data_IF_394442224799
#
_entry.id   IF_394442224799
#
_cell.length_a   1.000
_cell.length_b   1.000
_cell.length_c   1.000
_cell.angle_alpha   90.00
_cell.angle_beta   90.00
_cell.angle_gamma   90.00
#
_symmetry.space_group_name_H-M   'P 1'
#
loop_
_entity.id
_entity.type
_entity.pdbx_description
1 polymer ?
#
# COMPACT_ATOMS: atom_id res chain seq x y z
N UNK A 1 14.87 -18.35 21.74
CA UNK A 1 14.37 -17.82 20.71
C UNK A 1 13.76 -17.78 20.52
N UNK A 2 13.74 -17.72 20.98
CA UNK A 2 12.46 -18.59 20.45
C UNK A 2 12.82 -18.03 19.10
N UNK A 3 11.97 -19.12 18.50
CA UNK A 3 12.24 -19.15 16.61
C UNK A 3 11.15 -18.18 16.28
N UNK A 4 9.90 -17.73 17.23
CA UNK A 4 8.93 -17.10 17.16
C UNK A 4 9.45 -15.76 16.95
N UNK A 5 11.18 -15.24 16.49
CA UNK A 5 11.41 -13.86 16.49
C UNK A 5 11.02 -13.51 14.91
N UNK A 6 10.75 -14.63 14.05
CA UNK A 6 10.63 -14.54 12.41
C UNK A 6 9.51 -14.21 12.38
N UNK A 7 8.89 -13.99 12.90
CA UNK A 7 7.07 -14.25 12.90
C UNK A 7 6.72 -12.55 12.46
N UNK A 8 5.78 -12.18 11.94
CA UNK A 8 5.21 -10.93 11.68
C UNK A 8 4.34 -10.49 13.04
N UNK A 9 3.57 -11.61 12.69
CA UNK A 9 2.37 -11.50 14.55
C UNK A 9 3.15 -10.54 16.01
N UNK A 10 4.41 -11.26 15.84
CA UNK A 10 5.28 -11.06 17.03
C UNK A 10 5.93 -10.05 17.22
N UNK A 11 6.29 -8.88 16.04
CA UNK A 11 6.99 -7.88 15.76
C UNK A 11 6.04 -7.09 17.26
N UNK A 12 7.10 -6.00 17.62
CA UNK A 12 6.78 -4.79 17.79
C UNK A 12 6.88 -3.51 17.37
N UNK A 13 6.07 -2.26 17.91
CA UNK A 13 6.51 -1.49 16.49
C UNK A 13 8.45 -1.20 16.10
N UNK A 14 9.04 -1.32 17.20
CA UNK A 14 10.70 -0.43 17.28
C UNK A 14 11.21 -1.57 15.96
N UNK A 15 10.56 -3.42 16.06
CA UNK A 15 10.74 -4.07 15.36
C UNK A 15 10.28 -4.33 14.20
N UNK A 16 9.24 -3.72 13.62
CA UNK A 16 8.64 -3.44 12.83
C UNK A 16 9.41 -2.54 11.71
N UNK A 17 9.42 -1.68 12.41
CA UNK A 17 10.63 -0.15 11.52
C UNK A 17 11.94 -0.72 11.47
N UNK A 18 12.48 -1.55 12.16
CA UNK A 18 13.71 -1.76 11.60
C UNK A 18 13.70 -2.97 10.82
N UNK A 19 12.57 -3.64 10.77
CA UNK A 19 12.65 -4.82 9.63
C UNK A 19 12.49 -4.42 8.15
N UNK A 20 11.15 -3.31 8.15
CA UNK A 20 10.54 -2.65 6.96
C UNK A 20 10.77 -1.51 7.09
N UNK A 21 11.47 -0.68 7.85
CA UNK A 21 11.54 1.11 7.69
C UNK A 21 10.22 1.75 8.48
N UNK A 22 10.47 3.05 8.80
CA UNK A 22 10.43 3.75 9.81
C UNK A 22 8.63 4.48 8.75
N UNK A 23 7.96 5.10 9.56
CA UNK A 23 6.65 5.24 8.42
C UNK A 23 6.25 6.77 8.79
N UNK A 24 5.76 7.59 7.91
CA UNK A 24 5.80 8.96 8.15
C UNK A 24 3.97 8.85 7.98
N UNK A 25 3.47 9.66 9.41
CA UNK A 25 1.95 9.46 9.57
C UNK A 25 1.20 10.29 8.10
N UNK A 26 0.26 10.00 7.60
CA UNK A 26 -0.69 10.65 6.82
C UNK A 26 -1.92 10.25 6.70
N UNK A 27 -2.37 12.01 6.71
CA UNK A 27 -4.05 12.04 6.75
C UNK A 27 -4.56 12.44 5.50
N UNK A 28 -6.14 12.31 5.78
CA UNK A 28 -6.85 12.46 4.49
C UNK A 28 -6.80 13.26 3.92
N UNK A 29 -6.23 15.10 3.85
CA UNK A 29 -5.90 15.83 3.32
C UNK A 29 -4.71 15.31 2.72
N UNK A 30 -3.32 14.59 2.94
CA UNK A 30 -2.05 14.22 2.25
C UNK A 30 -2.62 13.53 1.03
N UNK A 31 -3.92 12.11 1.72
CA UNK A 31 -4.02 11.55 0.61
C UNK A 31 -4.98 12.06 -0.83
N UNK A 32 -5.78 12.99 -0.48
CA UNK A 32 -6.45 13.97 -1.52
C UNK A 32 -5.32 14.60 -2.30
N UNK A 33 -4.40 15.55 -2.04
CA UNK A 33 -3.32 16.22 -2.39
C UNK A 33 -2.42 15.14 -3.41
N UNK A 34 -2.30 14.05 -2.86
CA UNK A 34 -1.98 12.75 -3.73
C UNK A 34 -2.63 12.72 -4.98
N UNK A 35 -3.54 12.30 -4.68
CA UNK A 35 -4.95 11.99 -5.71
C UNK A 35 -5.33 12.79 -6.67
N UNK A 36 -4.87 14.52 -6.37
CA UNK A 36 -5.56 15.13 -6.99
C UNK A 36 -5.49 15.37 -8.55
N UNK A 37 -4.50 14.61 -9.06
CA UNK A 37 -4.41 14.48 -10.55
C UNK A 37 -4.62 13.27 -11.15
N UNK A 38 -5.33 12.31 -10.27
CA UNK A 38 -5.88 10.85 -10.34
C UNK A 38 -7.05 10.48 -11.17
N UNK A 39 -6.80 10.25 -12.38
CA UNK A 39 -7.89 9.94 -13.56
C UNK A 39 -8.33 8.73 -13.43
N UNK A 40 -8.62 7.86 -12.27
CA UNK A 40 -9.35 6.78 -11.95
C UNK A 40 -10.26 6.39 -10.75
N UNK A 41 -10.59 5.70 -9.97
CA UNK A 41 -11.38 5.75 -8.87
C UNK A 41 -10.55 5.25 -7.73
N UNK A 42 -11.13 5.72 -6.76
CA UNK A 42 -9.99 5.81 -5.43
C UNK A 42 -10.59 6.59 -4.20
N UNK A 43 -10.16 5.78 -2.76
CA UNK A 43 -11.07 5.85 -1.87
C UNK A 43 -10.66 5.64 -0.80
N UNK A 44 -10.75 6.09 0.55
CA UNK A 44 -9.75 5.67 1.61
C UNK A 44 -10.61 4.47 2.03
N UNK A 45 -9.70 3.38 2.57
CA UNK A 45 -9.57 2.73 3.16
C UNK A 45 -9.00 3.40 4.87
N UNK A 46 -9.73 2.04 6.01
CA UNK A 46 -8.98 2.23 7.24
C UNK A 46 -7.45 2.19 7.34
N UNK A 47 -6.68 2.16 8.20
CA UNK A 47 -5.54 1.87 8.87
C UNK A 47 -5.02 0.41 8.98
N UNK A 48 -6.11 -0.76 8.51
CA UNK A 48 -5.45 -2.19 8.50
C UNK A 48 -5.30 -2.39 7.48
N UNK A 49 -4.42 -1.81 6.52
CA UNK A 49 -3.89 -2.79 5.33
C UNK A 49 -2.39 -3.45 6.04
N UNK A 50 -1.93 -2.95 6.90
CA UNK A 50 -0.73 -2.98 7.46
C UNK A 50 -0.91 -4.14 8.42
N UNK A 51 -1.76 -4.23 9.03
CA UNK A 51 -2.31 -5.36 10.12
C UNK A 51 -2.64 -6.27 9.01
N UNK A 52 -3.35 -6.42 8.08
CA UNK A 52 -2.74 -7.66 7.20
C UNK A 52 -1.72 -8.10 6.84
N UNK A 53 -1.15 -7.11 6.51
CA UNK A 53 0.31 -7.55 5.47
C UNK A 53 1.10 -8.53 6.53
N UNK A 54 1.21 -7.86 7.91
CA UNK A 54 1.87 -8.33 8.97
C UNK A 54 1.47 -9.15 10.45
N UNK A 55 0.53 -9.18 10.15
CA UNK A 55 -0.91 -9.29 11.36
C UNK A 55 -0.45 -8.70 12.75
N UNK A 56 0.43 -7.63 12.95
CA UNK A 56 0.65 -6.95 13.70
C UNK A 56 -0.30 -5.84 13.95
N UNK A 57 -0.87 -5.47 14.66
CA UNK A 57 -1.93 -4.51 15.70
C UNK A 57 -1.24 -3.08 15.03
N UNK A 58 -0.86 -2.29 15.27
CA UNK A 58 -0.81 -0.60 15.25
C UNK A 58 -1.62 0.65 15.35
N UNK A 59 -1.12 1.59 15.88
CA UNK A 59 -1.79 2.72 15.70
C UNK A 59 -2.95 3.36 14.72
N UNK A 60 -3.68 3.11 14.40
CA UNK A 60 -4.62 3.69 13.00
C UNK A 60 -4.99 4.85 12.92
N UNK A 61 -4.02 5.98 12.88
CA UNK A 61 -3.99 7.48 12.73
C UNK A 61 -3.86 7.77 10.99
N UNK A 62 -3.57 6.52 10.43
CA UNK A 62 -2.89 6.99 9.23
C UNK A 62 -4.16 7.06 8.19
N UNK A 63 -4.89 6.70 7.14
CA UNK A 63 -4.87 5.97 6.22
C UNK A 63 -4.76 5.42 5.18
N UNK A 64 -5.10 4.75 4.65
CA UNK A 64 -4.77 3.94 3.42
C UNK A 64 -5.71 4.06 1.98
N UNK A 65 -5.13 4.90 1.38
CA UNK A 65 -5.57 5.19 -0.25
C UNK A 65 -5.97 3.66 -0.55
N UNK A 66 -7.02 3.27 -1.75
CA UNK A 66 -7.28 1.94 -2.19
C UNK A 66 -7.55 2.51 -3.88
N UNK A 67 -7.23 1.64 -4.59
CA UNK A 67 -7.54 2.41 -6.38
C UNK A 67 -7.57 0.59 -6.85
N UNK A 68 -8.27 0.71 -8.02
CA UNK A 68 -8.39 -0.58 -8.85
C UNK A 68 -6.80 -1.75 -8.78
N UNK A 69 -7.18 -2.43 -8.48
CA UNK A 69 -5.47 -3.25 -9.04
C UNK A 69 -5.23 -3.31 -10.60
N UNK A 70 -6.35 -3.47 -11.84
CA UNK A 70 -6.37 -2.68 -13.00
C UNK A 70 -5.49 -1.86 -13.04
N UNK A 71 -5.63 -0.53 -12.26
CA UNK A 71 -5.08 0.83 -12.82
C UNK A 71 -4.00 0.77 -11.84
N UNK A 72 -3.27 0.11 -11.72
CA UNK A 72 -1.46 0.07 -11.16
C UNK A 72 -0.66 0.69 -11.90
N UNK A 73 -1.11 0.49 -13.19
CA UNK A 73 -0.22 1.37 -14.39
C UNK A 73 -0.27 2.71 -13.72
N UNK A 74 -1.66 3.20 -14.00
CA UNK A 74 -2.10 4.19 -13.81
C UNK A 74 -1.93 4.81 -12.36
N UNK A 75 -1.65 4.73 -11.04
CA UNK A 75 -0.59 4.49 -9.96
C UNK A 75 0.63 5.04 -10.13
N UNK A 76 1.40 3.97 -10.86
CA UNK A 76 2.75 4.45 -11.42
C UNK A 76 3.00 5.86 -11.93
N UNK A 77 2.36 5.87 -12.60
CA UNK A 77 2.27 7.06 -13.71
C UNK A 77 2.23 8.43 -12.56
N UNK A 78 0.94 8.20 -11.71
CA UNK A 78 0.67 9.42 -11.10
C UNK A 78 2.12 9.98 -10.50
N UNK A 79 2.43 8.62 -9.38
CA UNK A 79 3.85 8.66 -8.63
C UNK A 79 5.18 9.12 -8.89
N UNK A 80 5.43 8.57 -10.09
CA UNK A 80 7.00 8.47 -11.38
C UNK A 80 7.01 9.77 -10.87
N UNK A 81 8.70 9.38 -10.83
CA UNK A 81 9.55 10.78 -10.18
C UNK A 81 9.80 11.66 -9.13
N UNK A 82 8.26 10.88 -7.90
CA UNK A 82 8.04 11.22 -6.66
C UNK A 82 8.36 10.17 -5.82
N UNK A 83 8.14 8.51 -5.77
CA UNK A 83 7.93 8.02 -5.19
C UNK A 83 8.56 6.88 -5.62
N UNK A 84 8.93 6.07 -4.57
CA UNK A 84 9.57 4.60 -5.22
C UNK A 84 8.22 3.48 -4.55
N UNK A 85 8.10 2.58 -5.83
CA UNK A 85 6.49 1.99 -5.62
C UNK A 85 7.63 0.70 -5.11
N UNK A 86 6.95 -0.47 -4.16
CA UNK A 86 7.30 -1.53 -3.52
C UNK A 86 5.92 -2.30 -3.33
N UNK A 87 6.00 -3.82 -3.71
CA UNK A 87 5.03 -4.55 -3.42
C UNK A 87 5.02 -5.20 -2.39
N UNK A 88 3.93 -5.18 -1.43
CA UNK A 88 4.07 -6.11 -0.22
C UNK A 88 3.15 -7.09 0.15
N UNK A 89 3.30 -7.96 0.19
CA UNK A 89 2.88 -9.22 0.30
C UNK A 89 3.29 -10.08 1.70
N UNK A 90 2.55 -10.45 2.67
CA UNK A 90 2.93 -11.73 3.42
C UNK A 90 4.67 -11.37 4.53
N UNK A 91 4.62 -10.02 4.56
CA UNK A 91 5.95 -9.65 5.22
C UNK A 91 7.23 -9.93 4.55
N UNK A 92 6.96 -9.94 2.99
CA UNK A 92 7.98 -9.53 2.00
C UNK A 92 7.79 -8.26 1.23
N UNK A 93 8.69 -7.88 1.07
CA UNK A 93 9.11 -6.28 0.07
C UNK A 93 9.43 -6.70 -1.36
N UNK A 94 9.06 -6.25 -2.36
CA UNK A 94 9.87 -6.14 -3.28
C UNK A 94 9.94 -4.89 -4.00
N UNK A 95 10.54 -4.22 -4.27
CA UNK A 95 10.68 -3.04 -5.67
C UNK A 95 10.26 -2.90 -6.67
N UNK A 96 9.27 -2.03 -7.55
CA UNK A 96 8.67 -2.32 -8.53
C UNK A 96 9.51 -1.02 -9.34
N UNK A 97 10.37 -1.42 -10.53
CA UNK A 97 11.61 0.03 -10.88
C UNK A 97 10.76 0.45 -11.98
N UNK A 98 10.72 2.06 -12.07
CA UNK A 98 10.34 2.54 -13.01
C UNK A 98 10.01 1.73 -14.54
N UNK A 99 11.33 0.95 -14.79
CA UNK A 99 11.33 0.58 -16.52
C UNK A 99 10.92 -0.78 -16.46
N UNK A 100 10.73 -1.34 -15.19
CA UNK A 100 9.33 -2.35 -15.27
C UNK A 100 8.17 -2.00 -15.67
N UNK A 101 7.90 -3.53 -16.78
CA UNK A 101 6.75 -3.47 -17.30
C UNK A 101 5.85 -4.37 -17.10
N UNK A 102 4.75 -4.12 -17.31
CA UNK A 102 3.75 -5.47 -17.00
C UNK A 102 2.37 -5.66 -16.65
N UNK A 103 1.76 -6.46 -16.37
CA UNK A 103 0.71 -6.88 -15.99
C UNK A 103 0.58 -6.65 -14.14
N UNK A 104 -0.28 -6.44 -13.71
CA UNK A 104 0.05 -6.59 -11.89
C UNK A 104 0.32 -7.99 -11.75
N UNK A 105 -0.02 -8.71 -12.14
CA UNK A 105 0.59 -10.52 -11.49
C UNK A 105 1.68 -10.17 -11.89
N UNK A 106 2.50 -9.43 -12.74
CA UNK A 106 3.87 -9.90 -13.27
C UNK A 106 4.72 -9.00 -12.13
N UNK A 107 3.95 -7.75 -12.30
CA UNK A 107 4.80 -6.77 -10.83
C UNK A 107 5.16 -7.18 -9.83
N UNK A 108 4.00 -7.92 -8.91
CA UNK A 108 3.41 -8.07 -7.84
C UNK A 108 3.84 -9.23 -7.04
N UNK A 109 4.21 -9.22 -5.67
CA UNK A 109 4.39 -10.40 -5.19
C UNK A 109 3.52 -11.42 -5.33
N UNK A 110 3.51 -12.29 -5.27
CA UNK A 110 2.23 -13.32 -5.02
C UNK A 110 1.21 -13.29 -4.26
N UNK A 111 0.09 -13.31 -4.57
CA UNK A 111 -0.78 -12.08 -3.72
C UNK A 111 -0.64 -10.94 -3.50
N UNK A 112 -0.24 -10.67 -4.00
CA UNK A 112 -0.02 -9.62 -3.44
C UNK A 112 -1.49 -8.11 -3.85
N UNK A 113 -1.93 -7.56 -2.81
CA UNK A 113 -3.08 -6.66 -3.02
C UNK A 113 -2.53 -5.48 -2.39
N UNK A 114 -1.57 -5.21 -2.24
CA UNK A 114 -1.04 -3.57 -1.63
C UNK A 114 0.56 -3.28 -1.81
N UNK A 115 0.59 -1.64 -2.73
CA UNK A 115 1.93 -1.16 -2.79
C UNK A 115 2.26 -0.30 -1.46
N UNK A 116 3.34 0.25 -1.47
CA UNK A 116 4.31 0.92 -0.30
C UNK A 116 4.95 1.98 -1.25
N UNK A 117 4.36 3.07 -0.47
CA UNK A 117 5.36 4.42 -1.45
C UNK A 117 5.77 5.10 -0.45
N UNK A 118 7.13 5.11 -0.40
CA UNK A 118 7.95 6.76 0.06
C UNK A 118 9.43 7.19 -1.30
N UNK A 119 9.57 8.26 -0.50
CA UNK A 119 10.44 9.07 -1.58
C UNK A 119 11.56 8.81 -1.99
N UNK A 120 12.41 7.83 -1.13
CA UNK A 120 13.28 7.17 -1.57
C UNK A 120 13.95 5.93 -1.00
N UNK A 121 15.16 5.12 -1.11
CA UNK A 121 15.29 3.94 -0.25
C UNK A 121 15.53 4.65 1.14
N UNK A 122 15.97 5.64 1.62
CA UNK A 122 16.44 6.32 2.87
C UNK A 122 15.37 7.26 3.28
N UNK A 123 14.22 7.10 3.02
CA UNK A 123 13.34 7.80 3.82
C UNK A 123 11.85 7.04 4.14
N UNK A 124 11.23 7.66 5.27
CA UNK A 124 10.36 7.12 5.41
C UNK A 124 9.16 6.21 5.03
N UNK A 125 8.47 5.31 4.99
CA UNK A 125 6.98 5.30 4.04
C UNK A 125 6.25 6.02 4.60
N UNK A 126 5.28 6.57 3.61
CA UNK A 126 4.17 7.54 3.42
C UNK A 126 2.53 7.03 3.31
N UNK A 127 2.82 5.95 2.33
CA UNK A 127 1.46 5.47 2.04
C UNK A 127 1.23 4.05 1.26
N UNK A 128 0.53 3.17 2.21
CA UNK A 128 0.07 2.09 1.72
C UNK A 128 -1.16 2.10 1.07
N UNK A 129 -0.92 1.94 -0.04
CA UNK A 129 -2.22 1.71 -1.56
C UNK A 129 -2.95 0.66 -1.28
N UNK A 130 -3.73 0.18 -1.15
CA UNK A 130 -4.56 -1.03 -1.66
C UNK A 130 -5.15 -1.28 -2.46
N UNK A 131 -4.76 -2.48 -3.33
CA UNK A 131 -5.04 -2.85 -4.45
C UNK A 131 -6.23 -4.08 -4.74
N UNK A 132 -7.88 -3.31 -4.63
CA UNK A 132 -8.68 -3.54 -4.51
C UNK A 132 -8.97 -4.02 -5.66
N UNK A 133 -9.20 -5.93 -5.89
CA UNK A 133 -10.18 -6.45 -7.19
C UNK A 133 -11.55 -5.76 -7.86
N UNK A 134 -11.47 -5.80 -9.00
CA UNK A 134 -12.80 -5.51 -9.90
C UNK A 134 -12.84 -4.48 -10.77
N UNK A 135 -13.62 -3.97 -10.79
CA UNK A 135 -13.74 -3.06 -12.23
C UNK A 135 -14.45 -1.47 -11.44
N UNK A 136 -14.63 -0.51 -12.21
CA UNK A 136 -15.57 0.54 -12.14
C UNK A 136 -16.43 0.61 -11.48
N UNK A 137 -17.11 -0.36 -12.05
CA UNK A 137 -18.55 -1.06 -11.94
C UNK A 137 -18.80 -1.14 -10.79
N UNK A 138 -17.62 -2.44 -10.44
CA UNK A 138 -17.92 -3.41 -8.75
C UNK A 138 -17.30 -1.82 -7.63
N UNK A 139 -16.39 -1.46 -8.08
CA UNK A 139 -15.96 0.54 -7.07
C UNK A 139 -17.21 0.74 -7.00
N UNK A 140 -17.74 1.55 -7.78
CA UNK A 140 -19.25 2.07 -7.79
C UNK A 140 -20.56 1.24 -6.66
N UNK A 141 -20.43 0.29 -6.84
CA UNK A 141 -21.36 -0.39 -6.09
C UNK A 141 -21.03 -0.45 -4.61
N UNK A 142 -19.18 -0.50 -4.55
CA UNK A 142 -19.01 -0.94 -2.68
C UNK A 142 -18.88 0.41 -2.11
N UNK A 143 -18.80 1.37 -3.19
CA UNK A 143 -19.61 2.85 -2.61
C UNK A 143 -20.88 3.15 -1.80
N UNK A 144 -21.58 2.49 -2.12
CA UNK A 144 -22.90 2.56 -2.33
C UNK A 144 -23.42 1.30 -1.01
N UNK A 145 -23.43 2.10 0.30
CA UNK A 145 -23.73 1.19 1.28
C UNK A 145 -25.14 0.43 1.78
N UNK A 146 -25.83 1.22 1.03
CA UNK A 146 -27.30 0.47 0.72
C UNK A 146 -27.20 -0.61 -0.16
N UNK A 147 -26.64 -0.72 -1.04
CA UNK A 147 -26.39 -2.05 -1.68
C UNK A 147 -25.43 -3.06 -1.04
#
# INVERSE_FOLDING_TARGET
>A
MSGVAGTPNDLTDDDFHRVYGAWAGREPADVATLFAEYDRPWWIAGGWAIEAFTGVSRHHHDVDPSVLRQDLSRLRDLVRGRYDVWSASSGALRPVFEQEAGTPDELLLEGGCQVWLRPGWDQPWEYDVLLSPGDERTWAYRRDPSI
#
